data_IF_476985748632
#
_entry.id   IF_476985748632
#
_cell.length_a   1.000
_cell.length_b   1.000
_cell.length_c   1.000
_cell.angle_alpha   90.00
_cell.angle_beta   90.00
_cell.angle_gamma   90.00
#
_symmetry.space_group_name_H-M   'P 1'
#
loop_
_entity.id
_entity.type
_entity.pdbx_description
1 polymer ?
#
# COMPACT_ATOMS: atom_id res chain seq x y z
N UNK A 1 51.31 -11.25 5.81
CA UNK A 1 49.93 -10.33 6.11
C UNK A 1 49.41 -9.94 4.78
N UNK A 2 48.39 -10.34 4.38
CA UNK A 2 47.21 -10.24 3.02
C UNK A 2 47.24 -8.34 3.11
N UNK A 3 47.93 -7.51 2.28
CA UNK A 3 47.57 -6.08 1.93
C UNK A 3 46.26 -6.28 1.86
N UNK A 4 44.79 -5.92 2.46
CA UNK A 4 43.30 -5.79 2.08
C UNK A 4 43.24 -5.01 0.62
N UNK A 5 43.08 -5.47 -0.23
CA UNK A 5 42.98 -4.61 -1.69
C UNK A 5 41.94 -2.94 -0.84
N UNK A 6 42.14 -1.92 -1.19
CA UNK A 6 41.38 -0.71 -1.17
C UNK A 6 40.32 -0.82 -2.04
N UNK A 7 38.88 -0.74 -1.69
CA UNK A 7 38.14 -0.61 -2.42
C UNK A 7 37.90 0.23 -3.29
N UNK A 8 37.85 -0.27 -4.25
CA UNK A 8 37.58 0.34 -6.21
C UNK A 8 36.94 2.11 -5.83
N UNK A 9 37.13 3.35 -6.08
CA UNK A 9 36.45 4.58 -6.31
C UNK A 9 34.68 3.86 -6.52
N UNK A 10 34.42 2.98 -7.30
CA UNK A 10 33.16 2.66 -7.54
C UNK A 10 32.55 1.84 -6.26
N UNK A 11 33.48 1.18 -5.57
CA UNK A 11 32.92 0.37 -4.24
C UNK A 11 32.30 1.39 -3.69
N UNK A 12 33.43 2.61 -3.30
CA UNK A 12 32.89 3.57 -2.67
C UNK A 12 31.44 4.58 -2.28
N UNK A 13 31.25 4.42 -4.06
CA UNK A 13 30.16 5.47 -4.95
C UNK A 13 28.96 4.68 -4.60
N UNK A 14 29.23 3.38 -4.93
CA UNK A 14 27.76 2.06 -4.67
C UNK A 14 27.51 2.10 -2.81
N UNK A 15 28.50 2.42 -2.28
CA UNK A 15 27.89 2.16 -0.79
C UNK A 15 27.67 3.55 -0.17
N UNK A 16 27.80 4.62 -0.92
CA UNK A 16 27.61 5.94 -0.70
C UNK A 16 25.85 5.69 -1.03
N UNK A 17 25.52 5.55 -2.10
CA UNK A 17 24.35 5.61 -2.81
C UNK A 17 23.41 4.84 -1.85
N UNK A 18 23.72 3.23 -1.36
CA UNK A 18 23.07 2.96 -0.77
C UNK A 18 22.91 3.35 0.59
N UNK A 19 23.77 3.81 1.29
CA UNK A 19 23.45 4.73 2.31
C UNK A 19 22.16 5.86 2.25
N UNK A 20 22.62 6.57 1.16
CA UNK A 20 21.61 7.86 0.96
C UNK A 20 19.88 6.98 0.88
N UNK A 21 20.20 6.18 -0.24
CA UNK A 21 18.86 5.76 -0.39
C UNK A 21 17.80 5.39 1.32
N UNK A 22 18.56 4.39 1.89
CA UNK A 22 18.35 3.89 3.24
C UNK A 22 17.63 4.63 4.15
N UNK A 23 18.78 6.15 4.14
CA UNK A 23 18.44 7.39 5.08
C UNK A 23 16.86 8.05 4.35
N UNK A 24 16.40 8.46 2.68
CA UNK A 24 15.64 9.18 2.21
C UNK A 24 14.64 8.13 2.41
N UNK A 25 14.97 6.50 2.59
CA UNK A 25 13.41 5.86 2.68
C UNK A 25 13.30 5.87 4.38
N UNK A 26 14.10 5.41 5.12
CA UNK A 26 13.76 6.17 6.77
C UNK A 26 13.14 7.63 6.84
N UNK A 27 13.82 8.76 6.11
CA UNK A 27 12.85 9.57 6.22
C UNK A 27 11.90 9.48 5.81
N UNK A 28 11.27 9.23 4.86
CA UNK A 28 9.74 8.98 4.02
C UNK A 28 9.06 8.27 5.04
N UNK A 29 9.64 7.26 5.79
CA UNK A 29 8.73 6.45 6.79
C UNK A 29 8.27 7.03 7.90
N UNK A 30 9.25 8.31 8.24
CA UNK A 30 8.99 8.86 9.49
C UNK A 30 8.08 9.96 9.13
N UNK A 31 7.96 10.64 8.13
CA UNK A 31 6.91 11.63 7.83
C UNK A 31 5.51 10.76 7.23
N UNK A 32 5.57 9.87 6.83
CA UNK A 32 4.67 9.00 6.42
C UNK A 32 4.09 8.48 7.94
N UNK A 33 4.37 7.87 8.77
CA UNK A 33 4.80 7.87 10.15
C UNK A 33 3.71 9.31 11.00
N UNK A 34 4.54 10.44 11.07
CA UNK A 34 3.83 11.77 11.31
C UNK A 34 2.42 11.85 10.68
N UNK A 35 2.57 12.09 9.21
CA UNK A 35 1.06 12.53 8.65
C UNK A 35 0.23 10.97 8.91
N UNK A 36 0.40 9.92 9.01
CA UNK A 36 -0.63 8.84 9.69
C UNK A 36 -1.27 9.63 11.06
N UNK A 37 -0.24 9.61 11.95
CA UNK A 37 -0.46 10.16 13.64
C UNK A 37 -1.29 11.74 13.71
N UNK A 38 -0.85 12.20 12.46
CA UNK A 38 -1.40 14.02 12.52
C UNK A 38 -2.92 13.54 12.09
N UNK A 39 -3.50 12.69 10.83
CA UNK A 39 -4.88 12.50 10.69
C UNK A 39 -5.38 12.10 11.67
N UNK A 40 -6.81 12.44 11.95
CA UNK A 40 -7.38 12.50 12.44
C UNK A 40 -8.32 11.04 11.73
N UNK A 41 -8.70 10.06 13.31
CA UNK A 41 -8.98 8.44 12.73
C UNK A 41 -10.38 8.81 12.48
N UNK A 42 -10.33 8.14 11.20
CA UNK A 42 -11.88 8.35 10.03
C UNK A 42 -12.93 7.72 11.31
N UNK A 43 -13.35 8.63 12.27
CA UNK A 43 -14.81 8.52 12.78
C UNK A 43 -16.31 8.20 11.94
N UNK A 44 -16.01 7.33 12.10
CA UNK A 44 -17.73 6.25 12.14
C UNK A 44 -18.81 6.52 10.54
N UNK A 45 -18.01 7.41 9.70
CA UNK A 45 -19.32 8.04 8.59
C UNK A 45 -18.30 6.62 7.67
N UNK A 46 -18.95 5.51 7.21
CA UNK A 46 -19.03 5.05 6.36
C UNK A 46 -18.37 5.85 5.31
N UNK A 47 -18.10 5.89 4.09
CA UNK A 47 -17.75 6.49 2.86
C UNK A 47 -19.32 5.79 1.79
N UNK A 48 -19.87 7.37 1.69
CA UNK A 48 -20.99 7.18 0.83
C UNK A 48 -20.83 6.28 -0.32
N UNK A 49 -19.93 5.75 -0.77
CA UNK A 49 -19.76 5.50 -2.05
C UNK A 49 -19.52 3.34 -1.69
N UNK A 50 -18.90 3.09 -0.29
CA UNK A 50 -19.02 1.76 -0.16
C UNK A 50 -20.42 1.71 0.90
N UNK A 51 -21.37 2.79 1.22
CA UNK A 51 -22.18 2.27 2.15
C UNK A 51 -23.51 1.42 1.43
N UNK A 52 -23.97 0.33 2.20
CA UNK A 52 -24.81 -0.48 1.70
C UNK A 52 -24.32 -1.53 0.47
N UNK A 53 -22.83 -1.60 0.56
CA UNK A 53 -22.35 -2.85 -0.06
C UNK A 53 -21.81 -3.82 1.28
N UNK A 54 -22.70 -4.88 0.95
CA UNK A 54 -22.24 -5.90 1.26
C UNK A 54 -21.46 -7.01 1.28
N UNK A 55 -20.04 -7.68 1.87
CA UNK A 55 -19.27 -8.87 1.35
C UNK A 55 -19.85 -9.47 1.19
N UNK A 56 -19.52 -10.36 -0.24
CA UNK A 56 -20.21 -11.62 -0.70
C UNK A 56 -20.74 -10.98 -2.10
N UNK A 57 -21.62 -12.41 -2.33
CA UNK A 57 -22.52 -12.04 -4.31
C UNK A 57 -23.77 -11.32 -3.07
N UNK A 58 -24.03 -10.13 -3.76
CA UNK A 58 -24.94 -9.52 -3.99
C UNK A 58 -26.36 -10.24 -4.58
N UNK A 59 -27.59 -9.95 -4.06
CA UNK A 59 -28.60 -10.77 -4.72
C UNK A 59 -29.04 -8.99 -5.71
N UNK A 60 -29.57 -10.36 -7.11
CA UNK A 60 -29.95 -9.39 -8.68
C UNK A 60 -30.83 -8.69 -8.26
N UNK A 61 -30.68 -7.28 -8.59
CA UNK A 61 -32.27 -6.45 -8.14
C UNK A 61 -33.61 -6.80 -8.97
N UNK A 62 -34.29 -6.86 -8.38
CA UNK A 62 -36.01 -7.18 -8.64
C UNK A 62 -35.82 -6.81 -9.79
N UNK A 63 -35.63 -5.83 -10.77
CA UNK A 63 -35.77 -5.51 -12.21
C UNK A 63 -34.83 -6.58 -13.25
N UNK A 64 -34.39 -7.42 -12.34
CA UNK A 64 -33.18 -8.69 -13.22
C UNK A 64 -33.91 -9.93 -13.17
N UNK A 65 -34.85 -9.78 -12.19
CA UNK A 65 -34.97 -11.44 -11.79
C UNK A 65 -35.39 -12.40 -12.94
N UNK A 66 -35.30 -11.65 -14.10
CA UNK A 66 -35.83 -12.50 -15.11
C UNK A 66 -34.53 -12.96 -15.86
N UNK A 67 -33.35 -13.04 -15.07
CA UNK A 67 -32.19 -13.50 -15.78
C UNK A 67 -31.55 -14.79 -14.92
N UNK A 68 -31.91 -14.80 -13.31
CA UNK A 68 -31.91 -15.95 -12.25
C UNK A 68 -32.38 -16.66 -12.26
N UNK A 69 -33.48 -16.94 -13.34
CA UNK A 69 -34.51 -18.32 -13.46
C UNK A 69 -33.80 -18.66 -14.70
N UNK A 70 -32.50 -18.45 -15.36
CA UNK A 70 -31.95 -19.22 -16.59
C UNK A 70 -31.11 -19.89 -16.00
N UNK A 71 -30.37 -19.51 -14.94
CA UNK A 71 -29.58 -20.48 -14.19
C UNK A 71 -29.58 -22.09 -13.75
N UNK A 72 -31.10 -22.11 -13.64
CA UNK A 72 -31.33 -24.09 -13.20
C UNK A 72 -31.28 -24.34 -14.23
N UNK A 73 -30.58 -25.14 -14.51
CA UNK A 73 -30.09 -26.42 -15.19
C UNK A 73 -29.91 -27.63 -14.57
#
# INVERSE_FOLDING_TARGET
MAQRSKPTFQKREREKDKQQKKRDKEARRLEAKRVKAEREPVNGNEDPDIAGIKPGPQPLPDQWRWAARWDGK
#
